data_IF_183614109195
#
_entry.id   IF_183614109195
#
_cell.length_a   1.000
_cell.length_b   1.000
_cell.length_c   1.000
_cell.angle_alpha   90.00
_cell.angle_beta   90.00
_cell.angle_gamma   90.00
#
_symmetry.space_group_name_H-M   'P 1'
#
loop_
_entity.id
_entity.type
_entity.pdbx_description
1 polymer ?
#
# COMPACT_ATOMS: atom_id res chain seq x y z
N UNK A 1 -5.48 23.88 -7.10
CA UNK A 1 -5.53 21.70 -6.81
C UNK A 1 -6.44 21.31 -5.43
N UNK A 2 -6.38 21.53 -4.62
CA UNK A 2 -7.15 21.61 -3.03
C UNK A 2 -8.48 20.78 -3.61
N UNK A 3 -9.29 22.20 -4.24
CA UNK A 3 -10.99 21.82 -4.43
C UNK A 3 -10.92 20.38 -5.16
N UNK A 4 -10.45 20.58 -6.30
CA UNK A 4 -10.09 19.16 -7.06
C UNK A 4 -9.62 18.16 -6.60
N UNK A 5 -8.95 18.07 -5.99
CA UNK A 5 -8.71 16.76 -5.24
C UNK A 5 -9.37 16.33 -3.67
N UNK A 6 -10.65 17.26 -2.88
CA UNK A 6 -11.15 16.71 -2.54
C UNK A 6 -12.21 15.71 -2.76
N UNK A 7 -12.67 15.95 -3.45
CA UNK A 7 -13.64 15.05 -3.94
C UNK A 7 -13.60 13.70 -4.34
N UNK A 8 -12.31 13.35 -5.12
CA UNK A 8 -12.24 12.01 -5.13
C UNK A 8 -11.44 11.28 -4.27
N UNK A 9 -10.88 12.00 -3.32
CA UNK A 9 -9.95 11.19 -2.08
C UNK A 9 -10.34 11.44 -0.97
N UNK A 10 -10.86 12.90 -0.61
CA UNK A 10 -11.33 13.03 0.76
C UNK A 10 -12.22 13.13 1.28
N UNK A 11 -13.39 12.08 0.97
CA UNK A 11 -14.77 12.69 1.33
C UNK A 11 -15.12 10.88 2.16
N UNK A 12 -16.14 11.31 3.25
CA UNK A 12 -16.67 10.20 3.96
C UNK A 12 -17.23 9.06 3.06
N UNK A 13 -17.58 9.37 1.90
CA UNK A 13 -18.08 8.78 0.87
C UNK A 13 -17.25 7.73 -0.06
N UNK A 14 -15.66 8.50 -0.19
CA UNK A 14 -14.52 7.42 -0.18
C UNK A 14 -14.28 6.47 0.39
N UNK A 15 -14.19 7.31 2.08
CA UNK A 15 -14.31 5.86 2.84
C UNK A 15 -14.98 5.08 2.57
N UNK A 16 -16.03 5.54 2.89
CA UNK A 16 -17.31 3.82 2.54
C UNK A 16 -17.22 2.99 1.44
N UNK A 17 -16.88 3.75 0.47
CA UNK A 17 -16.21 3.12 -0.68
C UNK A 17 -15.18 1.98 -0.97
N UNK A 18 -14.37 2.15 0.07
CA UNK A 18 -13.08 1.12 -0.20
C UNK A 18 -12.60 1.15 1.29
N UNK A 19 -13.23 0.90 2.48
CA UNK A 19 -12.77 0.53 3.47
C UNK A 19 -12.98 -0.63 3.73
N UNK A 20 -13.91 -2.11 2.95
CA UNK A 20 -13.50 -2.93 2.92
C UNK A 20 -11.81 -3.42 2.03
N UNK A 21 -11.99 -2.59 0.78
CA UNK A 21 -10.71 -3.02 0.24
C UNK A 21 -9.46 -2.79 0.86
N UNK A 22 -9.96 -1.69 1.91
CA UNK A 22 -8.00 -1.67 2.88
C UNK A 22 -8.06 -2.36 4.03
N UNK A 23 -9.25 -2.89 4.48
CA UNK A 23 -9.02 -4.06 5.36
C UNK A 23 -8.94 -5.39 5.11
N UNK A 24 -9.57 -5.77 3.76
CA UNK A 24 -8.47 -7.03 2.95
C UNK A 24 -7.05 -6.60 2.66
N UNK A 25 -6.54 -5.33 2.11
CA UNK A 25 -5.23 -5.46 1.75
C UNK A 25 -4.32 -5.35 3.19
N UNK A 26 -4.94 -5.10 4.84
CA UNK A 26 -4.11 -5.40 5.60
C UNK A 26 -4.18 -6.84 6.30
N UNK A 27 -5.23 -7.40 5.40
CA UNK A 27 -5.71 -8.98 5.77
C UNK A 27 -4.57 -9.38 4.98
N UNK A 28 -4.15 -9.07 3.78
CA UNK A 28 -3.05 -9.32 2.95
C UNK A 28 -1.77 -9.51 3.77
N UNK A 29 -1.63 -8.35 4.11
CA UNK A 29 -0.28 -8.31 4.90
C UNK A 29 0.02 -9.20 6.34
N UNK A 30 -1.19 -9.56 7.12
CA UNK A 30 -1.12 -10.35 8.09
C UNK A 30 -0.62 -11.67 7.72
N UNK A 31 -1.37 -11.98 6.41
CA UNK A 31 -1.23 -13.59 6.21
C UNK A 31 0.33 -13.32 5.38
N UNK A 32 0.77 -12.70 4.97
CA UNK A 32 2.15 -12.53 3.87
C UNK A 32 2.97 -12.72 5.63
N UNK A 33 2.81 -12.00 6.40
CA UNK A 33 3.70 -12.11 7.72
C UNK A 33 3.66 -13.56 8.42
N UNK A 34 2.42 -14.35 8.89
CA UNK A 34 2.64 -15.41 8.96
C UNK A 34 2.99 -16.19 7.99
N UNK A 35 2.95 -16.35 7.34
CA UNK A 35 3.72 -17.29 6.36
C UNK A 35 5.22 -17.32 6.38
N UNK A 36 5.97 -16.12 6.20
CA UNK A 36 7.17 -16.20 6.81
C UNK A 36 8.07 -16.75 7.84
N UNK A 37 8.11 -17.79 8.24
CA UNK A 37 8.52 -18.42 9.08
C UNK A 37 9.74 -17.57 10.04
N UNK A 38 10.42 -16.92 9.20
CA UNK A 38 11.50 -15.86 10.07
C UNK A 38 11.30 -15.24 10.60
N UNK A 39 9.99 -14.72 10.54
CA UNK A 39 8.83 -13.50 11.36
C UNK A 39 9.80 -13.96 12.81
N UNK A 40 9.09 -15.07 13.16
CA UNK A 40 8.97 -15.56 14.44
C UNK A 40 10.45 -15.50 15.00
N UNK A 41 11.41 -15.47 14.40
CA UNK A 41 13.11 -16.36 14.85
C UNK A 41 13.60 -14.88 14.95
N UNK A 42 13.39 -14.20 13.64
CA UNK A 42 14.51 -12.91 13.45
C UNK A 42 14.06 -12.16 13.60
N UNK A 43 12.87 -12.00 13.53
CA UNK A 43 11.92 -10.56 13.13
C UNK A 43 12.54 -10.13 11.35
N UNK A 44 11.21 -9.26 10.81
CA UNK A 44 11.61 -8.40 9.81
C UNK A 44 11.10 -7.23 9.49
N UNK A 45 11.48 -6.58 8.91
CA UNK A 45 11.72 -5.16 8.58
C UNK A 45 10.30 -5.27 7.58
N UNK A 46 9.20 -4.77 8.64
CA UNK A 46 7.44 -4.94 8.29
C UNK A 46 7.31 -3.80 7.14
N UNK A 47 8.25 -2.38 7.26
CA UNK A 47 8.10 -1.28 6.18
C UNK A 47 7.89 -1.27 4.66
N UNK A 48 8.66 -2.28 4.25
CA UNK A 48 8.59 -2.86 3.01
C UNK A 48 6.92 -3.29 2.42
N UNK A 49 6.11 -4.06 3.17
CA UNK A 49 5.38 -5.04 3.08
C UNK A 49 4.10 -3.99 3.14
N UNK A 50 4.61 -3.12 4.24
CA UNK A 50 3.70 -1.44 4.63
C UNK A 50 3.23 -0.81 3.81
N UNK A 51 4.43 -0.38 2.99
CA UNK A 51 4.63 0.04 1.86
C UNK A 51 3.60 0.33 0.40
N UNK A 52 3.89 -1.41 0.02
CA UNK A 52 2.98 -1.84 -0.79
C UNK A 52 1.65 -1.91 -0.47
N UNK A 53 1.38 -1.99 0.59
CA UNK A 53 -0.14 -1.93 1.23
C UNK A 53 -0.74 -0.19 0.70
N UNK A 54 -0.04 0.94 1.55
CA UNK A 54 0.11 1.83 1.03
C UNK A 54 -0.25 2.43 -0.74
N UNK A 55 0.17 2.08 -1.47
CA UNK A 55 0.82 2.01 -2.83
C UNK A 55 -0.75 1.01 -3.48
N UNK A 56 -1.12 0.42 -2.73
CA UNK A 56 -2.48 -0.52 -3.57
C UNK A 56 -3.79 0.08 -2.92
N UNK A 57 -3.44 1.17 -1.41
CA UNK A 57 -4.81 1.73 -1.39
C UNK A 57 -5.04 2.88 -1.89
N UNK A 58 -3.58 3.29 -2.36
CA UNK A 58 -4.12 4.95 -3.32
C UNK A 58 -3.99 4.41 -4.58
N UNK A 59 -3.24 3.66 -5.74
CA UNK A 59 -3.68 3.40 -6.51
C UNK A 59 -4.83 2.53 -7.00
N UNK A 60 -5.71 2.03 -6.05
CA UNK A 60 -7.24 1.45 -6.07
C UNK A 60 -7.90 2.99 -5.83
N UNK A 61 -7.95 3.66 -5.38
CA UNK A 61 -8.84 5.31 -5.88
C UNK A 61 -8.59 5.44 -6.78
N UNK A 62 -7.15 5.38 -7.27
CA UNK A 62 -6.74 6.31 -8.47
C UNK A 62 -7.66 5.74 -9.52
N UNK A 63 -6.87 4.65 -9.85
CA UNK A 63 -6.91 3.79 -11.53
C UNK A 63 -7.99 2.06 -11.31
N UNK A 64 -8.33 2.19 -9.62
CA UNK A 64 -8.98 0.49 -9.43
C UNK A 64 -8.21 -0.24 -9.85
N UNK A 65 -6.81 -0.22 -9.55
CA UNK A 65 -5.98 -1.10 -10.04
C UNK A 65 -4.83 -1.36 -8.56
N UNK A 66 -4.15 -2.63 -8.38
CA UNK A 66 -3.08 -3.51 -7.15
C UNK A 66 -2.04 -4.03 -7.77
N UNK A 67 -1.18 -3.52 -7.43
CA UNK A 67 0.17 -4.45 -7.58
C UNK A 67 0.28 -5.89 -6.77
N UNK A 68 0.52 -6.67 -7.68
CA UNK A 68 0.72 -8.09 -6.81
C UNK A 68 1.83 -8.43 -5.83
N UNK A 69 2.79 -8.12 -5.73
CA UNK A 69 3.65 -8.10 -5.14
C UNK A 69 5.00 -6.83 -4.54
N UNK A 70 5.62 -7.36 -3.70
CA UNK A 70 6.83 -6.52 -3.74
C UNK A 70 8.14 -6.28 -4.73
N UNK A 71 7.70 -7.64 -5.80
CA UNK A 71 8.74 -7.63 -7.05
C UNK A 71 8.28 -7.48 -8.29
N UNK A 72 6.61 -6.73 -8.38
CA UNK A 72 6.42 -6.11 -9.27
C UNK A 72 6.89 -5.52 -9.94
N UNK A 73 7.12 -5.27 -11.26
CA UNK A 73 8.02 -4.68 -11.66
C UNK A 73 7.86 -2.43 -12.19
N UNK A 74 6.08 -2.95 -11.86
CA UNK A 74 5.72 -1.16 -11.70
C UNK A 74 5.70 -0.74 -10.78
N UNK A 75 5.75 -1.45 -9.49
CA UNK A 75 6.15 -0.93 -8.13
C UNK A 75 6.94 -0.87 -7.86
N UNK A 76 8.56 -1.65 -8.29
CA UNK A 76 9.67 -1.19 -7.91
C UNK A 76 9.87 -0.19 -9.19
N UNK A 77 9.72 0.02 -9.89
CA UNK A 77 9.79 1.30 -10.75
C UNK A 77 9.07 2.96 -10.19
N UNK A 78 8.05 2.46 -9.50
CA UNK A 78 7.71 3.81 -9.04
C UNK A 78 8.70 4.03 -7.78
N UNK A 79 8.93 3.10 -7.28
CA UNK A 79 9.52 2.80 -5.86
C UNK A 79 11.08 3.95 -5.97
N UNK A 80 11.36 3.38 -7.31
CA UNK A 80 12.67 4.35 -7.03
C UNK A 80 12.75 5.32 -8.01
N UNK A 81 11.14 6.27 -8.22
CA UNK A 81 10.77 7.22 -8.50
C UNK A 81 10.42 8.03 -7.32
N UNK A 82 9.83 7.59 -6.74
CA UNK A 82 8.90 8.44 -5.73
C UNK A 82 9.52 7.98 -4.34
N UNK A 83 10.11 9.99 -4.01
CA UNK A 83 10.47 9.84 -2.73
C UNK A 83 11.12 9.02 -1.53
N UNK A 84 12.50 9.38 -2.62
CA UNK A 84 13.77 8.44 -1.35
C UNK A 84 13.72 9.11 0.09
N UNK A 85 13.38 8.83 1.06
CA UNK A 85 13.88 9.56 2.40
C UNK A 85 15.36 9.45 2.31
N UNK A 86 16.14 10.26 1.61
CA UNK A 86 17.27 10.28 1.66
C UNK A 86 17.59 10.92 3.26
N UNK A 87 17.72 10.00 4.05
CA UNK A 87 18.29 10.18 5.23
C UNK A 87 19.83 10.89 5.42
N UNK A 88 19.69 12.24 5.35
CA UNK A 88 21.10 13.37 5.64
C UNK A 88 21.67 12.40 6.97
#
# INVERSE_FOLDING_TARGET
MRRIMTVPFFTNKVVHQYVYRWEDEVACVVEDVKKNLEVARSGIVLRMRLHLMMYNNMYRIMFDSRFESEDDPLFVRLKGQGFEWREE
#
